data_IF_186035302923
#
_entry.id   IF_186035302923
#
_cell.length_a   1.000
_cell.length_b   1.000
_cell.length_c   1.000
_cell.angle_alpha   90.00
_cell.angle_beta   90.00
_cell.angle_gamma   90.00
#
_symmetry.space_group_name_H-M   'P 1'
#
loop_
_entity.id
_entity.type
_entity.pdbx_description
1 polymer ?
#
# COMPACT_ATOMS: atom_id res chain seq x y z
N UNK A 1 -6.10 16.23 24.97
CA UNK A 1 -6.82 17.60 24.34
C UNK A 1 -6.45 17.91 22.94
N UNK A 2 -4.89 17.19 22.19
CA UNK A 2 -4.56 17.82 21.10
C UNK A 2 -5.22 17.16 19.83
N UNK A 3 -5.98 16.47 19.69
CA UNK A 3 -6.25 15.65 18.52
C UNK A 3 -7.43 16.43 17.85
N UNK A 4 -8.07 17.25 18.68
CA UNK A 4 -9.40 18.07 18.09
C UNK A 4 -8.71 19.47 17.00
N UNK A 5 -7.35 20.46 17.45
CA UNK A 5 -7.27 21.01 16.62
C UNK A 5 -6.51 21.43 15.59
N UNK A 6 -5.88 19.78 15.57
CA UNK A 6 -5.38 19.19 14.26
C UNK A 6 -6.33 18.90 13.33
N UNK A 7 -6.92 17.86 13.34
CA UNK A 7 -8.25 18.23 12.29
C UNK A 7 -8.78 19.19 12.30
N UNK A 8 -9.38 20.29 13.11
CA UNK A 8 -10.02 21.53 12.42
C UNK A 8 -8.62 22.35 11.33
N UNK A 9 -7.39 22.49 11.58
CA UNK A 9 -7.07 22.88 10.40
C UNK A 9 -6.64 21.72 9.07
N UNK A 10 -6.40 20.42 9.24
CA UNK A 10 -6.55 19.62 8.16
C UNK A 10 -8.89 20.14 8.01
N UNK A 11 -9.15 20.60 8.18
CA UNK A 11 -10.69 20.48 7.63
C UNK A 11 -10.56 22.30 7.00
N UNK A 12 -9.72 22.98 6.55
CA UNK A 12 -9.20 23.90 5.55
C UNK A 12 -8.86 24.01 4.74
N UNK A 13 -8.77 25.17 3.51
CA UNK A 13 -7.61 25.36 2.47
C UNK A 13 -6.26 24.63 2.50
N UNK A 14 -5.63 25.28 3.82
CA UNK A 14 -4.86 24.49 3.81
C UNK A 14 -4.58 22.66 3.80
N UNK A 15 -5.49 22.18 3.96
CA UNK A 15 -5.60 20.75 4.12
C UNK A 15 -4.40 19.80 3.85
N UNK A 16 -3.43 19.99 2.71
CA UNK A 16 -2.61 19.50 2.38
C UNK A 16 -1.39 19.38 2.99
N UNK A 17 -0.88 20.66 3.77
CA UNK A 17 0.22 20.54 4.79
C UNK A 17 -0.42 20.21 5.85
N UNK A 18 -1.54 20.32 6.09
CA UNK A 18 -2.34 19.54 7.83
C UNK A 18 -2.84 18.15 7.61
N UNK A 19 -2.67 17.26 6.73
CA UNK A 19 -3.18 15.81 6.65
C UNK A 19 -2.09 15.09 7.23
N UNK A 20 -2.54 14.19 8.16
CA UNK A 20 -1.81 12.97 8.57
C UNK A 20 -2.47 11.83 8.71
N UNK A 21 -1.90 10.24 9.20
CA UNK A 21 -2.82 9.54 9.35
C UNK A 21 -3.82 9.29 10.54
N UNK A 22 -4.60 8.60 9.96
CA UNK A 22 -5.97 8.72 10.67
C UNK A 22 -7.29 9.64 9.99
N UNK A 23 -6.41 10.83 9.33
CA UNK A 23 -7.79 11.19 8.39
C UNK A 23 -8.48 10.62 7.61
N UNK A 24 -9.58 11.21 7.36
CA UNK A 24 -10.57 10.39 6.24
C UNK A 24 -10.87 11.67 5.21
N UNK A 25 -10.60 11.03 4.14
CA UNK A 25 -10.76 12.54 2.68
C UNK A 25 -11.86 11.82 1.98
N UNK A 26 -12.47 12.43 0.54
CA UNK A 26 -13.07 12.38 -0.22
C UNK A 26 -12.06 12.23 -1.33
N UNK A 27 -12.30 11.18 -1.67
CA UNK A 27 -11.32 10.82 -2.91
C UNK A 27 -12.34 9.61 -3.95
N UNK A 28 -11.70 10.16 -4.96
CA UNK A 28 -12.56 9.65 -6.29
C UNK A 28 -11.15 7.85 -6.83
N UNK A 29 -11.71 6.86 -5.74
CA UNK A 29 -10.42 5.57 -5.79
C UNK A 29 -11.89 4.97 -7.25
N UNK A 30 -10.32 4.50 -7.72
CA UNK A 30 -10.52 3.79 -9.64
C UNK A 30 -10.85 2.44 -8.98
N UNK A 31 -12.43 2.28 -8.76
CA UNK A 31 -12.26 0.30 -8.75
C UNK A 31 -13.17 0.09 -10.60
N UNK A 32 -12.87 -0.99 -10.52
CA UNK A 32 -12.88 -1.77 -11.61
C UNK A 32 -14.35 -2.05 -11.69
N UNK A 33 -15.32 -2.08 -10.92
CA UNK A 33 -16.70 -2.56 -11.03
C UNK A 33 -17.75 -0.89 -10.98
N UNK A 34 -16.88 -0.09 -11.62
CA UNK A 34 -17.71 0.88 -11.89
C UNK A 34 -17.72 1.07 -13.55
N UNK A 35 -18.68 0.39 -14.41
CA UNK A 35 -19.25 0.28 -15.74
C UNK A 35 -18.61 1.80 -16.08
N UNK A 36 -17.39 1.45 -17.16
CA UNK A 36 -16.91 1.95 -18.54
C UNK A 36 -17.44 3.77 -19.06
N UNK A 37 -18.23 4.71 -18.28
CA UNK A 37 -18.42 5.87 -18.79
C UNK A 37 -18.83 6.82 -17.87
N UNK A 38 -17.89 6.34 -16.84
CA UNK A 38 -18.03 7.83 -15.90
C UNK A 38 -16.38 7.62 -15.02
N UNK A 39 -16.67 9.27 -14.40
CA UNK A 39 -15.42 9.48 -13.63
C UNK A 39 -15.64 8.39 -12.26
N UNK A 40 -14.91 8.15 -12.08
CA UNK A 40 -14.54 7.33 -10.29
C UNK A 40 -15.97 8.11 -9.25
N UNK A 41 -16.39 7.41 -8.94
CA UNK A 41 -17.55 8.59 -7.58
C UNK A 41 -16.37 8.57 -6.32
N UNK A 42 -16.85 9.96 -5.37
CA UNK A 42 -16.25 10.41 -4.65
C UNK A 42 -16.69 9.19 -3.32
N UNK A 43 -15.27 9.05 -2.61
CA UNK A 43 -16.00 8.25 -1.67
C UNK A 43 -15.01 8.56 -0.46
N UNK A 44 -15.22 8.13 0.94
CA UNK A 44 -14.08 8.37 1.98
C UNK A 44 -13.61 7.14 2.08
N UNK A 45 -12.05 7.82 1.81
CA UNK A 45 -10.86 7.08 2.39
C UNK A 45 -9.74 7.39 3.19
N UNK A 46 -9.69 6.52 3.87
CA UNK A 46 -8.54 6.27 5.02
C UNK A 46 -6.83 6.74 4.60
N UNK A 47 -6.82 7.80 5.43
CA UNK A 47 -5.29 7.80 4.78
C UNK A 47 -4.45 6.88 6.28
N UNK A 48 -3.54 6.10 5.86
CA UNK A 48 -2.76 5.21 6.05
C UNK A 48 -1.61 6.10 6.39
N UNK A 49 -1.17 6.37 5.79
CA UNK A 49 0.21 6.85 5.85
C UNK A 49 0.79 7.61 5.15
N UNK A 50 1.86 9.09 5.83
CA UNK A 50 2.01 10.39 4.34
C UNK A 50 3.58 10.43 4.77
N UNK A 51 4.35 10.00 2.95
CA UNK A 51 5.07 9.92 2.74
C UNK A 51 6.08 10.73 1.82
N UNK A 52 7.06 10.93 1.90
CA UNK A 52 7.82 12.16 1.13
C UNK A 52 8.49 11.34 0.15
N UNK A 53 8.44 11.76 -0.92
CA UNK A 53 9.69 11.13 -2.28
C UNK A 53 9.96 12.48 -3.24
N UNK A 54 10.93 12.69 -3.45
CA UNK A 54 11.73 14.10 -4.07
C UNK A 54 10.87 15.27 -3.89
N UNK A 55 10.50 15.69 -2.04
CA UNK A 55 10.33 17.01 -1.84
C UNK A 55 8.56 17.06 -2.04
N UNK A 56 7.87 16.07 -3.03
CA UNK A 56 6.57 15.95 -2.89
C UNK A 56 5.71 14.94 -1.41
N UNK A 57 5.11 15.30 -1.04
CA UNK A 57 3.97 14.66 -0.08
C UNK A 57 2.76 13.75 -0.85
N UNK A 58 3.11 12.10 -0.32
CA UNK A 58 2.05 11.67 -0.96
C UNK A 58 1.54 11.10 0.40
N UNK A 59 0.04 10.88 0.04
CA UNK A 59 -0.98 10.29 0.79
C UNK A 59 -1.38 8.18 0.47
N UNK A 60 -0.95 7.78 1.28
CA UNK A 60 -1.09 6.30 1.42
C UNK A 60 -2.52 5.67 1.77
N UNK A 61 -4.04 5.77 0.95
CA UNK A 61 -4.59 6.07 0.92
C UNK A 61 -5.83 4.44 1.11
N UNK A 62 -6.61 4.12 1.68
CA UNK A 62 -6.79 3.02 1.99
C UNK A 62 -9.16 3.44 1.46
N UNK A 63 -9.71 2.52 0.60
CA UNK A 63 -10.86 2.97 0.18
C UNK A 63 -11.61 2.36 1.38
N UNK A 64 -12.91 3.28 1.07
CA UNK A 64 -13.99 3.14 1.95
C UNK A 64 -15.23 2.44 1.66
N UNK A 65 -15.48 1.46 2.24
CA UNK A 65 -16.87 0.62 1.90
C UNK A 65 -18.02 -0.29 2.37
N UNK A 66 -18.81 0.48 2.59
CA UNK A 66 -20.32 -0.26 2.91
C UNK A 66 -20.38 -1.17 3.18
N UNK A 67 -20.07 -2.38 1.84
CA UNK A 67 -19.94 -3.77 1.48
C UNK A 67 -20.22 -4.29 2.48
N UNK A 68 -20.81 -5.16 3.09
CA UNK A 68 -20.80 -6.19 3.70
C UNK A 68 -19.85 -7.44 3.56
N UNK A 69 -19.91 -7.47 1.82
CA UNK A 69 -19.81 -8.58 0.92
C UNK A 69 -18.13 -8.81 1.45
N UNK A 70 -17.40 -10.13 1.63
CA UNK A 70 -15.86 -10.50 1.87
C UNK A 70 -15.18 -10.29 0.92
N UNK A 71 -15.59 -9.82 -0.53
CA UNK A 71 -14.67 -9.16 -1.58
C UNK A 71 -13.55 -8.14 -0.92
N UNK A 72 -12.88 -8.51 -1.05
CA UNK A 72 -11.63 -7.81 -0.55
C UNK A 72 -11.13 -7.58 0.90
N UNK A 73 -10.28 -8.17 1.53
CA UNK A 73 -9.92 -8.80 2.68
C UNK A 73 -8.62 -8.63 3.22
N UNK A 74 -8.27 -7.96 3.74
CA UNK A 74 -6.64 -7.42 4.20
C UNK A 74 -6.54 -6.38 4.51
N UNK A 75 -5.85 -5.61 5.98
CA UNK A 75 -5.51 -4.67 6.68
C UNK A 75 -6.98 -4.04 6.77
N UNK A 76 -7.74 -4.52 7.37
CA UNK A 76 -9.29 -3.80 7.27
C UNK A 76 -9.27 -2.86 8.91
N UNK A 77 -9.80 -1.70 8.63
CA UNK A 77 -10.29 -0.68 9.61
C UNK A 77 -11.36 -0.83 9.53
N UNK A 78 -12.13 -1.33 10.60
CA UNK A 78 -13.51 -0.74 11.12
C UNK A 78 -14.17 -0.04 11.45
N UNK A 79 -14.51 0.75 11.15
CA UNK A 79 -15.50 2.10 12.11
C UNK A 79 -16.65 1.97 12.23
N UNK A 80 -17.74 0.59 13.14
CA UNK A 80 -18.83 0.29 12.98
C UNK A 80 -19.83 1.23 13.93
N UNK A 81 -18.90 1.44 15.38
CA UNK A 81 -20.43 1.96 16.47
C UNK A 81 -20.80 3.46 15.58
N UNK A 82 -21.80 3.67 16.03
CA UNK A 82 -22.45 5.25 15.58
C UNK A 82 -21.70 6.31 16.05
N UNK A 83 -21.23 6.11 17.39
CA UNK A 83 -20.24 7.01 17.86
C UNK A 83 -18.88 7.57 17.51
N UNK A 84 -18.57 6.16 16.91
CA UNK A 84 -16.76 6.19 16.21
C UNK A 84 -17.34 6.64 14.44
N UNK A 85 -18.09 6.50 14.20
CA UNK A 85 -18.73 6.91 12.24
C UNK A 85 -18.73 8.18 12.63
N UNK A 86 -20.03 8.66 13.69
CA UNK A 86 -20.21 10.41 13.31
C UNK A 86 -19.26 11.08 13.82
N UNK A 87 -18.12 10.55 14.90
CA UNK A 87 -16.89 11.67 15.04
C UNK A 87 -16.08 11.75 14.36
N UNK A 88 -15.89 10.73 13.53
CA UNK A 88 -15.07 10.20 12.00
C UNK A 88 -15.30 11.30 11.15
N UNK A 89 -16.73 12.31 11.35
CA UNK A 89 -17.12 12.92 9.92
C UNK A 89 -17.46 11.52 8.68
N UNK A 90 -17.88 10.52 9.49
CA UNK A 90 -19.06 9.32 8.08
C UNK A 90 -20.05 9.39 8.69
N UNK A 91 -21.11 9.61 7.61
CA UNK A 91 -22.62 8.83 7.89
C UNK A 91 -22.83 7.83 7.95
N UNK A 92 -22.30 6.65 7.80
CA UNK A 92 -22.11 5.18 8.09
C UNK A 92 -21.64 4.21 8.48
N UNK A 93 -21.69 3.15 9.29
CA UNK A 93 -20.54 2.35 9.08
C UNK A 93 -19.88 2.35 7.94
N UNK A 94 -18.45 2.23 7.90
CA UNK A 94 -17.50 2.27 7.22
C UNK A 94 -16.14 1.12 6.84
N UNK A 95 -15.66 0.24 6.14
CA UNK A 95 -14.89 -0.14 6.79
C UNK A 95 -13.33 0.38 5.63
N UNK A 96 -13.10 0.35 6.23
CA UNK A 96 -11.69 0.69 5.17
C UNK A 96 -10.52 -0.62 4.41
N UNK A 97 -10.20 -1.07 3.27
CA UNK A 97 -9.24 -2.21 3.17
C UNK A 97 -8.26 -1.55 2.58
N UNK A 98 -6.84 -1.72 3.55
CA UNK A 98 -5.62 -1.62 3.44
C UNK A 98 -5.23 -2.69 2.15
N UNK A 99 -5.58 -3.62 2.26
CA UNK A 99 -5.24 -4.46 0.65
C UNK A 99 -5.41 -3.51 -0.44
N UNK A 100 -6.28 -2.42 -0.61
CA UNK A 100 -6.75 -2.15 -1.72
C UNK A 100 -6.23 -0.25 -1.24
N UNK A 101 -5.08 -0.15 -1.30
CA UNK A 101 -4.46 0.80 -0.97
C UNK A 101 -3.85 1.41 -2.15
N UNK A 102 -3.78 3.17 -2.33
CA UNK A 102 -3.02 3.81 -3.71
C UNK A 102 -2.10 4.73 -2.91
N UNK A 103 -0.85 4.98 -3.41
CA UNK A 103 0.08 5.99 -2.87
C UNK A 103 -0.19 7.56 -4.21
N UNK A 104 -0.83 8.52 -3.47
CA UNK A 104 -1.42 9.47 -4.41
C UNK A 104 -0.30 11.05 -3.91
N UNK A 105 0.10 11.39 -4.72
CA UNK A 105 0.50 12.95 -4.72
C UNK A 105 -0.83 13.32 -4.16
N UNK A 106 -0.89 14.52 -2.51
CA UNK A 106 -1.19 15.73 -2.29
C UNK A 106 -2.00 16.61 -3.26
N UNK A 107 -1.25 16.89 -4.60
CA UNK A 107 -1.77 17.74 -5.34
C UNK A 107 -2.33 17.04 -6.96
N UNK A 108 -3.08 15.99 -6.29
CA UNK A 108 -3.70 14.92 -7.25
C UNK A 108 -5.62 15.24 -7.23
N UNK A 109 -5.79 15.31 -8.17
CA UNK A 109 -7.36 15.89 -8.70
C UNK A 109 -8.45 15.27 -8.42
N UNK A 110 -8.45 13.63 -8.08
CA UNK A 110 -8.81 12.53 -7.44
C UNK A 110 -9.23 12.86 -6.02
N UNK A 111 -8.81 13.93 -5.44
CA UNK A 111 -9.16 14.32 -3.83
C UNK A 111 -10.36 15.48 -4.25
N UNK A 112 -11.78 15.28 -3.82
CA UNK A 112 -12.71 15.66 -3.97
C UNK A 112 -12.90 17.26 -2.72
N UNK A 113 -12.33 18.39 -3.01
CA UNK A 113 -12.49 19.16 -2.01
C UNK A 113 -14.22 19.47 -1.76
N UNK A 114 -14.60 19.89 -0.70
CA UNK A 114 -15.74 20.32 -0.26
C UNK A 114 -15.82 21.95 -0.55
N UNK A 115 -16.56 22.83 -1.33
CA UNK A 115 -16.81 23.64 -2.05
C UNK A 115 -16.97 24.63 -0.36
N UNK A 116 -17.17 24.22 1.00
CA UNK A 116 -17.96 24.82 2.18
C UNK A 116 -16.53 25.10 2.88
N UNK A 117 -15.65 24.17 3.18
CA UNK A 117 -14.49 23.85 3.81
C UNK A 117 -13.55 24.08 3.13
N UNK A 118 -13.26 24.37 1.70
CA UNK A 118 -12.08 24.50 0.86
C UNK A 118 -11.26 22.96 1.38
N UNK A 119 -11.51 21.70 1.91
CA UNK A 119 -10.59 20.94 2.15
C UNK A 119 -11.52 19.38 1.87
N UNK A 120 -10.31 18.56 1.33
CA UNK A 120 -10.95 16.99 0.95
C UNK A 120 -10.98 16.16 1.99
N UNK A 121 -10.67 16.70 3.63
CA UNK A 121 -10.93 15.63 4.66
C UNK A 121 -12.05 16.21 5.11
N UNK A 122 -12.77 15.27 5.36
CA UNK A 122 -14.14 14.80 6.00
C UNK A 122 -14.08 14.75 7.32
N UNK A 123 -13.33 14.01 8.02
CA UNK A 123 -12.77 13.83 9.81
C UNK A 123 -11.75 13.04 9.72
N UNK A 124 -11.54 12.34 11.25
CA UNK A 124 -10.93 11.96 11.78
C UNK A 124 -10.88 10.98 12.23
N UNK A 125 -10.46 9.74 12.29
CA UNK A 125 -10.30 8.46 13.14
C UNK A 125 -10.10 8.76 14.94
N UNK A 126 -10.69 8.33 16.04
CA UNK A 126 -10.48 8.41 17.26
C UNK A 126 -10.50 7.61 17.87
N UNK A 127 -10.45 7.28 18.66
CA UNK A 127 -10.18 5.93 20.20
C UNK A 127 -9.85 4.75 19.22
N UNK A 128 -10.63 3.64 19.71
CA UNK A 128 -10.25 2.26 19.29
C UNK A 128 -10.07 2.24 17.19
N UNK A 129 -11.04 2.87 16.60
CA UNK A 129 -10.83 2.35 15.41
C UNK A 129 -9.26 3.78 14.93
N UNK A 130 -8.75 4.25 15.45
CA UNK A 130 -7.61 4.72 15.22
C UNK A 130 -6.28 4.24 15.79
N UNK A 131 -6.32 3.29 16.95
CA UNK A 131 -5.61 2.07 17.36
C UNK A 131 -5.55 1.10 16.45
N UNK A 132 -6.61 0.77 15.43
CA UNK A 132 -6.33 -0.23 14.47
C UNK A 132 -6.00 -0.13 13.54
N UNK A 133 -5.95 1.25 13.15
CA UNK A 133 -5.37 1.97 11.59
C UNK A 133 -3.62 1.77 12.15
N UNK A 134 -3.61 2.12 13.44
CA UNK A 134 -1.98 2.52 13.56
C UNK A 134 -1.61 0.72 13.53
N UNK A 135 -2.35 -0.11 14.22
CA UNK A 135 -1.65 -1.48 14.09
C UNK A 135 -1.79 -1.60 12.42
N UNK A 136 -2.47 -2.05 11.85
CA UNK A 136 -2.53 -1.87 10.02
C UNK A 136 -1.43 -1.21 9.53
N UNK A 137 -1.07 0.07 9.57
CA UNK A 137 0.14 0.88 9.24
C UNK A 137 1.61 0.07 9.69
N UNK A 138 1.64 -0.36 10.88
CA UNK A 138 2.77 -1.07 11.35
C UNK A 138 3.34 -1.88 10.95
N UNK A 139 2.25 -2.81 10.78
CA UNK A 139 2.02 -4.35 9.38
C UNK A 139 2.77 -4.37 8.47
N UNK A 140 1.77 -2.96 7.69
CA UNK A 140 2.01 -2.69 6.38
C UNK A 140 3.81 -2.29 6.22
N UNK A 141 4.06 -1.31 7.00
CA UNK A 141 5.92 -0.95 7.26
C UNK A 141 6.61 -2.40 7.57
N UNK A 142 6.62 -3.12 8.42
CA UNK A 142 7.21 -4.60 8.83
C UNK A 142 7.21 -5.19 7.49
N UNK A 143 6.17 -5.83 6.71
CA UNK A 143 6.21 -6.49 5.76
C UNK A 143 6.97 -5.99 4.83
N UNK A 144 6.60 -4.37 4.11
CA UNK A 144 7.75 -3.51 3.43
C UNK A 144 9.41 -3.68 3.63
N UNK A 145 9.99 -3.67 5.00
CA UNK A 145 11.14 -3.96 5.32
C UNK A 145 11.48 -5.15 5.18
N UNK A 146 10.81 -6.69 5.17
CA UNK A 146 10.99 -7.13 5.15
C UNK A 146 10.92 -7.93 3.82
N UNK A 147 10.70 -7.48 3.19
CA UNK A 147 10.65 -7.45 1.32
C UNK A 147 11.78 -6.83 0.53
N UNK A 148 12.35 -5.72 1.42
CA UNK A 148 13.27 -4.91 1.21
C UNK A 148 14.58 -5.72 1.06
N UNK A 149 14.56 -6.56 2.94
CA UNK A 149 15.57 -7.14 3.15
C UNK A 149 15.77 -8.77 1.98
N UNK A 150 14.83 -8.95 1.49
CA UNK A 150 14.94 -10.20 0.72
C UNK A 150 15.45 -9.58 -0.63
N UNK A 151 14.75 -8.54 -1.21
CA UNK A 151 15.22 -8.11 -2.30
C UNK A 151 16.90 -7.75 -2.29
N UNK A 152 17.25 -7.31 -1.19
CA UNK A 152 18.95 -7.33 -1.24
C UNK A 152 19.64 -8.62 -0.94
N UNK A 153 19.22 -8.86 0.31
CA UNK A 153 19.75 -10.56 -0.34
C UNK A 153 19.73 -11.52 -1.30
N UNK A 154 19.02 -11.38 -1.84
CA UNK A 154 18.75 -11.95 -3.41
C UNK A 154 20.04 -11.55 -4.66
N UNK A 155 19.74 -10.10 -4.45
CA UNK A 155 20.93 -9.87 -5.10
C UNK A 155 22.08 -9.79 -4.69
N UNK A 156 22.32 -9.97 -3.39
CA UNK A 156 23.83 -10.15 -3.02
C UNK A 156 24.13 -11.49 -3.37
N UNK A 157 23.28 -12.47 -3.30
CA UNK A 157 23.62 -13.78 -3.67
C UNK A 157 23.63 -13.67 -5.36
N UNK A 158 22.90 -13.00 -6.12
CA UNK A 158 23.25 -13.21 -7.65
C UNK A 158 24.49 -12.69 -7.85
N UNK A 159 24.74 -11.18 -7.81
CA UNK A 159 26.12 -11.18 -7.05
C UNK A 159 27.36 -12.21 -7.04
N UNK A 160 27.10 -12.79 -5.65
CA UNK A 160 28.03 -13.78 -5.33
C UNK A 160 28.09 -14.73 -6.64
N UNK A 161 26.97 -15.39 -6.96
CA UNK A 161 26.97 -16.44 -8.57
C UNK A 161 27.60 -16.32 -9.02
N UNK A 162 27.73 -14.71 -9.80
CA UNK A 162 27.78 -14.21 -11.27
C UNK A 162 29.65 -13.95 -10.96
N UNK A 163 29.99 -14.26 -9.66
CA UNK A 163 31.59 -13.72 -9.23
C UNK A 163 32.01 -15.08 -9.20
N UNK A 164 31.60 -16.18 -9.20
CA UNK A 164 31.55 -17.33 -9.13
C UNK A 164 31.32 -18.12 -10.60
N UNK A 165 31.24 -17.80 -11.77
CA UNK A 165 31.32 -18.81 -13.03
C UNK A 165 32.25 -18.89 -13.15
N UNK A 166 33.21 -20.53 -12.74
CA UNK A 166 34.02 -21.59 -13.23
C UNK A 166 33.26 -22.14 -14.49
N UNK A 167 34.14 -22.22 -15.25
CA UNK A 167 33.76 -23.05 -16.56
C UNK A 167 34.16 -24.50 -16.26
N UNK A 168 33.44 -25.31 -16.47
CA UNK A 168 34.39 -26.96 -16.28
C UNK A 168 33.98 -27.46 -17.40
N UNK A 169 35.65 -27.82 -18.11
CA UNK A 169 35.94 -28.60 -19.10
C UNK A 169 35.72 -30.24 -18.98
N UNK A 170 35.22 -30.61 -19.46
CA UNK A 170 34.72 -32.49 -18.97
C UNK A 170 35.94 -32.87 -20.29
N UNK A 171 37.22 -33.00 -19.48
CA UNK A 171 38.18 -34.48 -19.90
C UNK A 171 37.70 -35.29 -20.04
N UNK A 172 36.99 -36.01 -21.64
CA UNK A 172 37.02 -37.32 -21.67
C UNK A 172 38.35 -38.32 -21.44
N UNK A 173 37.95 -39.50 -20.77
CA UNK A 173 39.14 -39.92 -20.99
C UNK A 173 39.67 -41.02 -21.61
N UNK A 174 41.19 -40.83 -22.39
CA UNK A 174 41.14 -41.06 -23.33
C UNK A 174 40.96 -42.73 -23.68
N UNK A 175 40.43 -43.47 -23.61
CA UNK A 175 40.24 -44.82 -24.09
C UNK A 175 41.17 -45.57 -24.52
N UNK A 176 41.99 -46.08 -24.36
CA UNK A 176 43.41 -46.88 -24.57
C UNK A 176 43.02 -47.95 -25.33
N UNK A 177 43.79 -47.49 -26.77
CA UNK A 177 43.10 -48.69 -27.71
C UNK A 177 43.54 -50.28 -27.69
N UNK A 178 42.73 -51.38 -27.41
CA UNK A 178 43.25 -52.18 -27.07
C UNK A 178 43.75 -52.85 -28.30
N UNK A 179 44.91 -53.71 -28.60
CA UNK A 179 45.68 -54.13 -29.65
C UNK A 179 45.00 -55.55 -30.42
N UNK A 180 44.64 -55.28 -31.60
CA UNK A 180 44.20 -56.13 -32.49
C UNK A 180 45.31 -57.18 -32.80
N UNK A 181 45.59 -57.92 -32.10
CA UNK A 181 46.35 -59.34 -32.51
C UNK A 181 45.42 -59.95 -33.81
N UNK A 182 45.95 -60.12 -35.03
CA UNK A 182 45.18 -60.71 -36.26
C UNK A 182 45.57 -62.22 -36.06
N UNK A 183 45.11 -62.50 -37.14
CA UNK A 183 44.32 -64.47 -37.13
C UNK A 183 45.63 -64.80 -38.55
N UNK A 184 45.58 -66.15 -38.18
CA UNK A 184 46.28 -67.27 -38.82
C UNK A 184 47.71 -67.51 -39.44
N UNK A 185 48.40 -68.90 -39.71
CA UNK A 185 47.50 -69.78 -39.87
C UNK A 185 47.57 -70.97 -39.28
#
# INVERSE_FOLDING_TARGET
MLDSTQTTFAMTPAWQDHITPGDIVSFRFPLAEEGHSGQPKARPCLVLDIEAHGGKRYALLAYGTTSRRRSNIGYEVHVRRRADYLSAGLNEPTRFVGARRLLVPLNHSGFSVCGATGSAVLGRLGGTPFQAMNSVRGRIHAERDIAADRRTARRSRATVARGHSFTVEQRTPRREAAARKGVQQ
#
